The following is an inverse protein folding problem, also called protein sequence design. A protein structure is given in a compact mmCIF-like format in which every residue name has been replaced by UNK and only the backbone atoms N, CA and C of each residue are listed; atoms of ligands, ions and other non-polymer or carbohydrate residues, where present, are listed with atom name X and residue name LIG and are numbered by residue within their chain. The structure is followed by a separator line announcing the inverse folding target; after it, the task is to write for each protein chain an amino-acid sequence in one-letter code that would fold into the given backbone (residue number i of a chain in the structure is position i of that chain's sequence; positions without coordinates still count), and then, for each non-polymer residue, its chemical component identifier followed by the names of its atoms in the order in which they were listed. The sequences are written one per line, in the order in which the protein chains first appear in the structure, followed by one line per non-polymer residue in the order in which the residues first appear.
data_IF_485169179874
#
_entry.id   IF_485169179874
#
_cell.length_a   1.000
_cell.length_b   1.000
_cell.length_c   1.000
_cell.angle_alpha   90.00
_cell.angle_beta   90.00
_cell.angle_gamma   90.00
#
_symmetry.space_group_name_H-M   'P 1'
#
loop_
_entity.id
_entity.type
_entity.pdbx_description
1 polymer ?
#
# COMPACT_ATOMS: atom_id res chain seq x y z
N UNK A 1 28.35 -1.47 9.60
CA UNK A 1 27.41 -1.83 8.98
C UNK A 1 27.74 -1.22 7.82
N UNK A 2 28.56 -1.72 6.77
CA UNK A 2 28.68 -0.99 5.55
C UNK A 2 27.62 -0.89 4.73
N UNK A 3 26.64 0.36 4.80
CA UNK A 3 26.12 0.88 3.59
C UNK A 3 25.86 0.20 2.53
N UNK A 4 25.18 -0.73 1.61
CA UNK A 4 25.24 -1.19 0.95
C UNK A 4 24.48 -0.08 -0.24
N UNK A 5 25.74 1.01 -0.62
CA UNK A 5 25.26 1.94 -1.37
C UNK A 5 24.93 1.49 -2.68
N UNK A 6 23.78 0.98 -3.58
CA UNK A 6 23.73 0.63 -4.83
C UNK A 6 24.48 1.46 -5.73
N UNK A 7 25.09 1.34 -6.91
CA UNK A 7 25.97 2.01 -7.58
C UNK A 7 24.53 3.23 -8.10
N UNK A 8 25.13 4.26 -7.80
CA UNK A 8 24.49 5.27 -8.68
C UNK A 8 24.63 5.99 -9.85
N UNK A 9 23.57 6.41 -10.14
CA UNK A 9 23.67 6.54 -11.86
C UNK A 9 24.70 7.85 -11.81
N UNK A 10 25.47 7.68 -12.63
CA UNK A 10 26.23 9.22 -13.39
C UNK A 10 25.72 9.97 -13.77
N UNK A 11 25.83 11.07 -13.19
CA UNK A 11 25.19 12.45 -13.64
C UNK A 11 24.42 12.47 -14.88
N UNK A 12 25.16 12.42 -15.94
CA UNK A 12 24.79 12.19 -17.75
C UNK A 12 23.70 10.75 -17.48
N UNK A 13 23.87 9.85 -16.54
CA UNK A 13 22.24 8.78 -17.03
C UNK A 13 21.31 9.91 -16.22
N UNK A 14 21.66 10.35 -15.12
CA UNK A 14 20.52 11.10 -14.34
C UNK A 14 19.74 12.04 -15.26
N UNK A 15 20.23 12.96 -16.29
CA UNK A 15 20.28 13.42 -17.33
C UNK A 15 19.28 13.38 -18.41
N UNK A 16 19.85 11.89 -18.97
CA UNK A 16 19.81 11.20 -19.83
C UNK A 16 17.71 10.40 -19.27
N UNK A 17 18.10 10.10 -17.81
CA UNK A 17 16.42 9.20 -16.94
C UNK A 17 15.53 10.97 -17.31
N UNK A 18 15.81 11.58 -16.48
CA UNK A 18 15.12 13.28 -16.70
C UNK A 18 13.99 13.50 -18.15
N UNK A 19 15.47 13.33 -18.98
CA UNK A 19 14.77 13.70 -20.47
C UNK A 19 13.34 12.33 -20.89
N UNK A 20 14.09 11.27 -20.57
CA UNK A 20 13.12 10.09 -20.80
C UNK A 20 11.94 10.28 -20.01
N UNK A 21 11.77 10.78 -19.47
CA UNK A 21 10.56 10.88 -18.25
C UNK A 21 9.61 12.22 -18.59
N UNK A 22 10.56 13.12 -19.26
CA UNK A 22 9.82 14.43 -19.66
C UNK A 22 9.07 14.06 -20.87
N UNK A 23 9.23 13.41 -21.92
CA UNK A 23 8.34 13.11 -23.09
C UNK A 23 7.86 11.33 -23.11
N UNK A 24 7.64 11.08 -21.81
CA UNK A 24 7.08 10.13 -20.86
C UNK A 24 5.44 10.31 -21.90
N UNK A 25 5.04 9.47 -22.47
CA UNK A 25 3.81 9.08 -23.26
C UNK A 25 3.03 7.91 -22.66
N UNK A 26 3.54 6.95 -21.79
CA UNK A 26 2.78 5.74 -21.44
C UNK A 26 2.85 4.49 -22.71
N UNK A 27 2.17 4.83 -23.74
CA UNK A 27 1.73 4.02 -24.73
C UNK A 27 3.28 3.45 -25.88
N UNK A 28 4.20 4.13 -25.61
CA UNK A 28 5.39 3.93 -26.69
C UNK A 28 6.46 2.65 -25.92
N UNK A 29 5.96 1.30 -26.87
CA UNK A 29 7.60 0.51 -26.56
C UNK A 29 8.60 0.77 -26.47
N UNK A 30 8.74 1.53 -27.05
CA UNK A 30 10.15 2.10 -27.00
C UNK A 30 10.59 2.59 -25.69
N UNK A 31 9.93 3.57 -25.06
CA UNK A 31 9.91 4.29 -23.68
C UNK A 31 10.16 2.96 -22.83
N UNK A 32 9.47 2.14 -22.55
CA UNK A 32 9.22 0.97 -21.90
C UNK A 32 10.51 -0.26 -21.79
N UNK A 33 11.05 -0.44 -22.76
CA UNK A 33 12.81 -0.87 -23.01
C UNK A 33 13.71 -0.26 -22.08
N UNK A 34 13.78 1.13 -22.86
CA UNK A 34 14.75 2.08 -22.26
C UNK A 34 14.88 2.46 -20.57
N UNK A 35 13.51 2.55 -19.83
CA UNK A 35 13.08 2.67 -18.82
C UNK A 35 14.06 1.12 -18.02
N UNK A 36 13.52 -0.67 -18.75
CA UNK A 36 14.06 -1.40 -17.89
C UNK A 36 15.17 -1.15 -17.70
N UNK A 37 16.11 -0.89 -18.45
CA UNK A 37 17.72 -0.79 -18.46
C UNK A 37 18.13 0.35 -16.99
N UNK A 38 17.23 1.00 -16.93
CA UNK A 38 17.90 2.03 -15.67
C UNK A 38 17.25 1.98 -14.69
N UNK A 39 16.15 1.00 -14.75
CA UNK A 39 15.67 -0.28 -13.47
C UNK A 39 16.69 -1.04 -13.10
N UNK A 40 17.42 -1.83 -13.68
CA UNK A 40 18.19 -2.64 -13.48
C UNK A 40 19.64 -1.83 -12.98
N UNK A 41 20.11 -0.69 -13.00
CA UNK A 41 20.73 0.20 -13.00
C UNK A 41 20.66 0.75 -11.11
N UNK A 42 19.47 0.94 -11.64
CA UNK A 42 18.61 1.49 -9.65
C UNK A 42 18.45 2.77 -10.05
N UNK A 43 17.03 3.29 -9.68
CA UNK A 43 16.46 4.62 -9.41
C UNK A 43 17.05 5.28 -8.82
N UNK A 44 17.73 6.20 -8.94
CA UNK A 44 17.86 7.48 -7.71
C UNK A 44 16.60 7.92 -6.82
N UNK A 45 16.90 8.32 -5.72
CA UNK A 45 15.75 8.18 -4.46
C UNK A 45 14.88 9.48 -5.07
N UNK A 46 15.58 10.55 -5.49
CA UNK A 46 15.06 11.72 -6.13
C UNK A 46 13.90 11.34 -7.45
N UNK A 47 14.12 10.59 -8.23
CA UNK A 47 13.02 9.82 -9.36
C UNK A 47 12.28 9.07 -9.09
N UNK A 48 12.18 8.35 -8.40
CA UNK A 48 11.35 6.67 -8.06
C UNK A 48 9.83 7.35 -8.21
N UNK A 49 9.32 8.64 -7.67
CA UNK A 49 8.01 9.09 -7.48
C UNK A 49 7.61 9.38 -8.75
N UNK A 50 8.30 9.96 -9.51
CA UNK A 50 8.29 10.60 -11.30
C UNK A 50 8.07 9.00 -12.38
N UNK A 51 9.33 8.23 -11.49
CA UNK A 51 9.07 6.97 -12.46
C UNK A 51 7.96 6.25 -11.81
N UNK A 52 7.62 5.61 -11.21
CA UNK A 52 6.40 4.97 -10.81
C UNK A 52 5.53 5.37 -11.49
N UNK A 53 4.78 7.17 -11.07
CA UNK A 53 3.32 7.89 -11.83
C UNK A 53 3.65 7.57 -13.21
N UNK A 54 4.89 7.25 -13.96
CA UNK A 54 4.80 6.97 -15.64
C UNK A 54 4.76 5.26 -15.71
N UNK A 55 5.31 4.61 -15.32
CA UNK A 55 4.91 3.23 -15.24
C UNK A 55 3.44 2.61 -14.75
N UNK A 56 3.10 3.16 -13.55
CA UNK A 56 1.60 3.03 -13.18
C UNK A 56 0.67 3.94 -14.45
N UNK A 57 0.92 4.77 -14.90
CA UNK A 57 0.34 5.78 -16.27
C UNK A 57 -0.84 6.34 -15.35
N UNK A 58 -0.77 6.94 -14.05
CA UNK A 58 -1.91 7.28 -13.08
C UNK A 58 -2.56 8.43 -13.30
N UNK A 59 -1.49 9.38 -14.25
CA UNK A 59 -2.41 10.39 -15.00
C UNK A 59 -3.35 9.99 -15.91
N UNK A 60 -3.15 9.45 -16.64
CA UNK A 60 -4.34 8.98 -17.71
C UNK A 60 -5.09 8.23 -16.82
N UNK A 61 -5.06 7.57 -15.57
CA UNK A 61 -5.92 6.49 -14.89
C UNK A 61 -6.83 7.97 -14.56
N UNK A 62 -6.46 8.65 -13.66
CA UNK A 62 -7.11 9.79 -12.73
C UNK A 62 -8.10 10.63 -13.95
N UNK A 63 -7.57 10.77 -15.34
CA UNK A 63 -7.95 11.59 -16.02
C UNK A 63 -9.34 11.12 -16.44
N UNK A 64 -9.25 9.78 -16.79
CA UNK A 64 -10.34 8.43 -17.06
C UNK A 64 -11.38 8.46 -16.20
N UNK A 65 -11.13 8.62 -14.96
CA UNK A 65 -11.91 8.09 -13.95
C UNK A 65 -12.68 9.11 -13.48
N UNK A 66 -14.37 8.70 -13.16
CA UNK A 66 -15.60 9.57 -12.63
C UNK A 66 -14.77 10.03 -11.38
N UNK A 67 -14.05 8.75 -10.46
CA UNK A 67 -14.25 9.29 -9.13
C UNK A 67 -13.46 10.31 -8.91
N UNK A 68 -13.59 11.25 -7.87
CA UNK A 68 -12.54 12.53 -7.27
C UNK A 68 -12.34 12.20 -5.98
N UNK A 69 -10.77 12.21 -5.62
CA UNK A 69 -9.98 12.01 -4.23
C UNK A 69 -10.70 12.83 -3.51
N UNK A 70 -10.81 14.60 -3.55
CA UNK A 70 -10.79 15.27 -2.76
C UNK A 70 -12.65 15.00 -2.20
N UNK A 71 -13.41 14.98 -3.33
CA UNK A 71 -14.64 15.00 -3.16
C UNK A 71 -15.00 13.96 -2.21
N UNK A 72 -13.90 12.57 -2.29
CA UNK A 72 -14.58 11.61 -1.31
C UNK A 72 -14.08 11.69 0.05
N UNK A 73 -13.19 12.60 0.29
CA UNK A 73 -12.06 13.13 1.71
C UNK A 73 -13.36 13.90 2.53
N UNK A 74 -14.21 14.87 1.59
CA UNK A 74 -15.02 15.44 1.75
C UNK A 74 -16.60 14.76 2.23
N UNK A 75 -17.02 14.07 1.61
CA UNK A 75 -17.75 12.65 2.18
C UNK A 75 -17.65 11.65 3.64
N UNK A 76 -16.01 11.68 4.01
CA UNK A 76 -15.64 10.80 4.32
C UNK A 76 -15.51 11.61 6.21
N UNK A 77 -15.47 12.87 5.83
CA UNK A 77 -15.03 14.16 6.83
C UNK A 77 -16.39 14.05 7.64
N UNK A 78 -17.99 13.90 7.23
CA UNK A 78 -18.79 14.09 7.76
C UNK A 78 -19.29 12.89 9.22
N UNK A 79 -19.00 12.03 8.51
CA UNK A 79 -19.42 10.38 9.44
C UNK A 79 -18.17 10.50 11.09
N UNK A 80 -16.78 10.93 10.07
CA UNK A 80 -15.64 10.86 11.29
C UNK A 80 -16.32 12.08 12.26
N UNK A 81 -16.75 13.23 11.86
CA UNK A 81 -16.85 14.45 12.80
C UNK A 81 -18.12 14.39 13.90
N UNK A 82 -19.30 13.29 13.53
CA UNK A 82 -20.14 12.54 13.77
C UNK A 82 -19.70 11.83 15.30
N UNK A 83 -18.63 10.90 15.15
CA UNK A 83 -18.06 10.21 16.24
C UNK A 83 -17.12 10.92 16.57
N UNK A 84 -17.04 12.17 16.94
CA UNK A 84 -15.78 12.77 17.60
C UNK A 84 -14.51 12.52 17.04
N UNK A 85 -14.11 12.13 16.16
CA UNK A 85 -13.18 11.35 15.44
C UNK A 85 -12.58 12.17 14.67
N UNK A 86 -10.96 12.09 14.63
CA UNK A 86 -10.43 13.25 13.35
C UNK A 86 -9.29 12.12 13.12
N UNK A 87 -9.30 12.21 11.30
CA UNK A 87 -8.02 12.08 10.76
C UNK A 87 -6.50 12.31 11.22
N UNK A 88 -6.68 12.88 11.50
CA UNK A 88 -5.29 13.64 12.25
C UNK A 88 -5.12 12.87 13.92
N UNK A 89 -6.17 12.12 14.48
CA UNK A 89 -6.23 11.35 15.84
C UNK A 89 -6.66 9.75 15.29
N UNK A 90 -6.54 9.58 14.61
CA UNK A 90 -7.16 7.94 14.01
C UNK A 90 -7.19 6.98 14.98
N UNK A 91 -5.67 6.98 15.57
CA UNK A 91 -4.94 6.32 16.45
C UNK A 91 -5.15 6.11 18.04
N UNK A 92 -5.99 7.59 18.22
CA UNK A 92 -6.14 7.49 19.67
C UNK A 92 -7.62 7.21 19.19
N UNK A 93 -8.53 7.51 18.34
CA UNK A 93 -9.80 6.93 18.22
C UNK A 93 -10.20 5.95 18.01
N UNK A 94 -8.94 4.76 18.40
CA UNK A 94 -9.50 3.18 18.25
C UNK A 94 -10.29 2.66 19.58
N UNK A 95 -10.09 3.30 20.78
CA UNK A 95 -11.07 2.98 21.46
C UNK A 95 -12.60 3.23 21.19
N UNK A 96 -12.43 4.80 20.96
CA UNK A 96 -14.04 5.15 20.92
C UNK A 96 -14.49 4.59 19.17
N UNK A 97 -13.81 3.99 18.82
CA UNK A 97 -14.45 3.11 17.40
C UNK A 97 -14.98 2.04 17.36
N UNK A 98 -13.92 1.19 18.62
CA UNK A 98 -14.82 -0.11 19.16
C UNK A 98 -15.71 0.01 19.89
N UNK A 99 -15.46 0.81 21.38
CA UNK A 99 -17.10 1.22 22.10
C UNK A 99 -17.93 1.55 21.16
N UNK A 100 -17.96 2.63 20.16
CA UNK A 100 -19.10 2.78 19.36
C UNK A 100 -19.87 1.51 18.71
N UNK A 101 -18.96 0.84 17.84
CA UNK A 101 -19.25 -0.57 17.35
C UNK A 101 -20.08 -1.79 18.46
N UNK A 102 -19.57 -1.83 19.40
CA UNK A 102 -20.44 -2.31 20.44
C UNK A 102 -21.57 -1.89 20.92
N UNK A 103 -22.01 -0.62 20.50
CA UNK A 103 -23.14 0.27 21.38
C UNK A 103 -23.87 0.52 20.50
N UNK A 104 -24.03 -0.29 19.62
CA UNK A 104 -24.49 -0.26 18.25
C UNK A 104 -26.13 -0.67 18.52
N UNK A 105 -26.61 0.27 19.14
CA UNK A 105 -28.13 0.33 19.34
C UNK A 105 -28.82 0.72 17.66
N UNK A 106 -30.32 0.31 17.46
CA UNK A 106 -31.00 0.70 16.27
C UNK A 106 -30.96 2.23 15.79
N UNK A 107 -30.35 2.55 14.97
CA UNK A 107 -30.53 4.09 14.05
C UNK A 107 -31.32 5.30 14.93
N UNK A 108 -30.36 6.38 15.78
CA UNK A 108 -30.65 7.61 15.42
C UNK A 108 -30.73 7.84 13.94
N UNK A 109 -31.69 8.66 13.84
CA UNK A 109 -31.71 9.31 12.30
C UNK A 109 -30.80 9.95 11.88
N UNK A 110 -30.41 10.83 12.66
CA UNK A 110 -29.21 11.98 12.11
C UNK A 110 -27.96 11.84 12.09
N UNK A 111 -27.56 10.37 12.22
CA UNK A 111 -26.28 10.01 12.09
C UNK A 111 -25.74 9.63 10.85
N UNK A 112 -24.58 9.86 10.36
CA UNK A 112 -24.23 10.18 8.60
C UNK A 112 -23.27 8.68 8.48
N UNK A 113 -22.71 8.09 9.58
CA UNK A 113 -21.96 7.00 9.89
C UNK A 113 -23.10 5.87 9.43
N UNK A 114 -22.71 4.44 8.85
CA UNK A 114 -23.03 3.08 9.18
C UNK A 114 -21.72 1.94 10.07
N UNK A 115 -22.61 1.07 10.15
CA UNK A 115 -21.92 0.47 10.92
C UNK A 115 -20.73 -0.23 10.19
N UNK A 116 -20.72 -0.26 8.78
CA UNK A 116 -19.81 -0.47 7.82
C UNK A 116 -18.54 0.40 7.55
N UNK A 117 -18.90 1.65 8.16
CA UNK A 117 -17.94 2.97 7.85
C UNK A 117 -17.32 2.35 9.65
N UNK A 118 -17.87 2.59 9.93
CA UNK A 118 -17.38 2.07 11.97
C UNK A 118 -16.59 0.77 11.88
N UNK A 119 -16.67 -0.12 11.09
CA UNK A 119 -15.75 -1.42 10.92
C UNK A 119 -14.61 -0.84 9.81
N UNK A 120 -14.87 -0.19 9.46
CA UNK A 120 -13.52 0.43 8.09
C UNK A 120 -12.67 1.09 8.48
N UNK A 121 -13.28 2.81 9.82
CA UNK A 121 -12.55 3.16 10.29
C UNK A 121 -11.58 2.39 11.19
N UNK A 122 -12.05 2.00 12.01
CA UNK A 122 -11.41 0.65 13.12
C UNK A 122 -10.38 0.12 12.44
N UNK A 123 -10.90 -1.05 11.57
CA UNK A 123 -9.77 -1.92 10.71
C UNK A 123 -8.68 -0.76 10.24
N UNK A 124 -8.27 -0.16 9.62
CA UNK A 124 -7.82 0.92 9.02
C UNK A 124 -7.13 1.53 10.26
N UNK A 125 -7.21 2.21 11.22
CA UNK A 125 -6.37 2.27 12.08
C UNK A 125 -5.92 1.70 13.01
N UNK A 126 -6.00 0.20 13.25
CA UNK A 126 -5.47 -0.78 14.16
C UNK A 126 -4.04 -1.35 12.69
N UNK A 127 -4.49 -1.67 11.61
CA UNK A 127 -3.28 -1.44 10.73
C UNK A 127 -2.38 -0.67 10.70
N UNK A 128 -2.84 1.13 10.91
CA UNK A 128 -1.87 2.12 11.27
C UNK A 128 -1.36 2.14 12.25
N UNK A 129 -1.69 1.68 13.21
CA UNK A 129 -0.91 1.36 14.38
C UNK A 129 -0.07 0.18 14.34
N UNK A 130 -0.28 -0.57 13.51
CA UNK A 130 1.26 -2.12 13.57
C UNK A 130 1.79 -1.84 12.71
N UNK A 131 1.81 -0.95 11.65
CA UNK A 131 2.73 -0.18 10.00
C UNK A 131 3.69 0.21 10.08
N UNK A 132 4.91 -0.34 10.15
CA UNK A 132 6.11 0.24 9.73
C UNK A 132 6.79 1.12 11.22
N UNK A 133 6.72 0.31 12.73
CA UNK A 133 6.92 1.08 13.69
C UNK A 133 8.03 1.93 14.07
N UNK A 134 9.44 2.58 12.40
CA UNK A 134 10.34 2.81 12.68
C UNK A 134 10.51 4.06 11.95
N UNK A 135 9.38 4.43 10.85
CA UNK A 135 9.73 5.38 9.79
C UNK A 135 9.11 6.53 10.47
N UNK A 136 10.69 7.53 10.27
CA UNK A 136 9.87 8.84 10.96
C UNK A 136 9.06 9.63 10.54
N UNK A 137 8.58 9.62 9.23
CA UNK A 137 7.39 10.54 8.50
C UNK A 137 6.21 9.71 8.87
N UNK A 138 6.40 8.50 9.50
CA UNK A 138 4.67 7.87 9.31
C UNK A 138 4.52 7.58 10.93
N UNK A 139 5.49 7.91 11.45
CA UNK A 139 5.20 7.24 12.94
C UNK A 139 5.83 8.27 13.88
N UNK A 140 5.61 7.93 15.05
CA UNK A 140 5.58 9.46 16.30
C UNK A 140 4.03 10.60 16.81
N UNK A 141 4.86 11.44 17.15
CA UNK A 141 4.07 11.69 17.30
C UNK A 141 4.08 13.47 17.02
N UNK A 142 5.10 13.45 16.11
CA UNK A 142 5.96 14.56 15.45
C UNK A 142 4.50 15.11 14.72
N UNK A 143 4.45 16.37 14.47
CA UNK A 143 3.53 16.69 13.29
C UNK A 143 3.75 16.33 11.94
N UNK A 144 5.21 16.04 11.16
CA UNK A 144 5.42 15.05 10.25
C UNK A 144 4.66 13.65 10.11
N UNK A 145 4.87 13.31 11.47
CA UNK A 145 4.38 12.13 11.29
C UNK A 145 3.34 11.65 11.32
N UNK A 146 2.43 12.56 12.06
CA UNK A 146 0.45 13.18 12.60
C UNK A 146 0.18 13.10 10.91
N UNK A 147 0.80 14.32 10.28
CA UNK A 147 0.07 14.52 9.13
C UNK A 147 0.49 13.07 7.89
N UNK A 148 1.48 12.50 8.00
CA UNK A 148 1.96 10.99 7.71
C UNK A 148 0.80 10.04 7.75
N UNK A 149 0.53 10.22 9.26
CA UNK A 149 -0.67 8.75 9.53
C UNK A 149 -2.00 9.52 8.88
N UNK A 150 -2.49 10.63 9.17
CA UNK A 150 -3.34 11.30 7.89
C UNK A 150 -3.81 10.91 6.72
N UNK A 151 -2.79 11.23 6.25
CA UNK A 151 -2.24 10.58 4.92
C UNK A 151 -2.55 9.42 4.58
N UNK A 152 -2.12 8.31 5.38
CA UNK A 152 -2.13 7.02 4.83
C UNK A 152 -3.33 6.73 5.48
N UNK A 153 -4.38 7.31 5.80
CA UNK A 153 -5.52 6.86 6.75
C UNK A 153 -6.39 7.09 5.26
N UNK A 154 -6.56 8.69 5.01
CA UNK A 154 -7.11 9.28 3.82
C UNK A 154 -6.99 8.29 2.49
N UNK A 155 -5.70 8.14 2.37
CA UNK A 155 -5.80 7.44 0.77
C UNK A 155 -6.36 5.68 0.94
N UNK A 156 -6.23 4.94 2.17
CA UNK A 156 -6.93 3.71 2.36
C UNK A 156 -8.42 3.79 2.41
N UNK A 157 -8.76 4.91 3.49
CA UNK A 157 -10.08 5.27 3.04
C UNK A 157 -11.27 5.36 1.84
N UNK A 158 -10.22 6.08 1.14
CA UNK A 158 -10.39 6.66 -0.01
C UNK A 158 -10.63 5.62 -1.03
N UNK A 159 -9.62 4.46 -1.22
CA UNK A 159 -9.35 3.42 -1.75
C UNK A 159 -10.82 2.17 -1.57
N UNK A 160 -10.71 2.41 -0.38
CA UNK A 160 -12.16 1.26 0.26
C UNK A 160 -13.44 1.60 -0.67
N UNK A 161 -13.80 2.93 -0.63
CA UNK A 161 -14.66 3.61 -1.36
C UNK A 161 -14.50 3.94 -2.80
N UNK A 162 -13.39 3.50 -3.42
CA UNK A 162 -13.28 3.71 -4.82
C UNK A 162 -13.99 2.30 -5.35
N UNK A 163 -13.19 1.38 -4.54
CA UNK A 163 -13.28 -0.48 -4.87
C UNK A 163 -14.06 -1.13 -3.64
N UNK A 164 -15.75 -0.75 -3.76
CA UNK A 164 -15.96 -1.29 -2.61
C UNK A 164 -16.33 -2.80 -2.71
N UNK A 165 -15.90 -2.83 -3.69
CA UNK A 165 -15.85 -4.92 -4.05
C UNK A 165 -14.80 -5.69 -3.20
N UNK A 166 -14.08 -4.70 -3.40
CA UNK A 166 -12.73 -5.47 -2.19
C UNK A 166 -12.51 -4.43 -0.97
N UNK A 167 -13.20 -3.32 -1.44
CA UNK A 167 -12.52 -2.79 0.71
C UNK A 167 -11.47 -2.51 0.97
N UNK A 168 -11.33 -2.52 1.88
CA UNK A 168 -9.95 -2.56 2.38
C UNK A 168 -9.08 -3.96 3.45
N UNK A 169 -8.30 -4.70 2.86
CA UNK A 169 -7.79 -5.58 3.46
C UNK A 169 -6.69 -5.72 3.79
N UNK A 170 -6.31 -6.44 4.70
CA UNK A 170 -5.11 -6.72 5.94
C UNK A 170 -3.86 -6.29 4.79
N UNK A 171 -3.18 -5.22 5.12
CA UNK A 171 -1.55 -5.60 4.30
C UNK A 171 -1.71 -4.27 3.41
N UNK A 172 -2.49 -3.90 2.91
CA UNK A 172 -2.99 -2.46 1.98
C UNK A 172 -2.16 -1.21 2.92
N UNK A 173 -2.02 -1.32 3.65
CA UNK A 173 -1.69 -0.19 4.91
C UNK A 173 -0.03 0.08 4.06
N UNK A 174 0.36 -1.15 4.34
CA UNK A 174 2.32 -1.24 3.88
C UNK A 174 2.37 -0.69 2.50
N UNK A 175 0.99 -0.99 1.21
CA UNK A 175 1.73 -0.60 0.31
C UNK A 175 1.58 1.00 -0.39
N UNK A 176 0.15 1.70 0.65
CA UNK A 176 0.16 2.83 0.68
C UNK A 176 0.94 3.58 1.20
N UNK A 177 1.73 3.03 2.42
CA UNK A 177 2.58 3.96 3.31
C UNK A 177 4.03 4.49 2.15
N UNK A 178 4.28 2.67 1.31
CA UNK A 178 5.63 2.60 0.53
C UNK A 178 5.60 3.48 -0.76
N UNK A 179 4.20 3.60 -0.94
CA UNK A 179 3.78 4.79 -2.01
C UNK A 179 3.70 6.39 -1.38
N UNK A 180 3.34 6.03 -0.53
CA UNK A 180 3.20 7.63 0.42
C UNK A 180 4.96 8.23 0.75
N UNK A 181 5.60 7.24 0.85
CA UNK A 181 7.27 7.96 0.82
C UNK A 181 8.09 8.49 -0.38
N UNK A 182 7.11 7.95 -1.56
CA UNK A 182 7.45 8.31 -2.94
C UNK A 182 6.59 9.25 -3.59
N UNK A 183 5.41 9.49 -3.25
CA UNK A 183 4.31 10.65 -4.22
C UNK A 183 3.48 11.52 -3.58
N UNK A 184 3.10 12.30 -3.65
CA UNK A 184 2.28 13.11 -3.09
C UNK A 184 0.77 12.19 -2.68
N UNK A 185 0.16 12.30 -1.79
CA UNK A 185 -1.28 12.11 -1.41
C UNK A 185 -2.23 11.44 -2.28
N UNK A 186 -2.57 12.14 -2.85
CA UNK A 186 -3.50 12.09 -4.41
C UNK A 186 -2.85 10.96 -5.24
N UNK A 187 -1.27 11.11 -5.65
CA UNK A 187 -0.18 10.39 -6.60
C UNK A 187 -0.40 8.93 -6.32
N UNK A 188 -0.29 8.75 -4.71
CA UNK A 188 -0.12 7.81 -3.83
C UNK A 188 -2.07 6.58 -3.97
N UNK A 189 -2.63 7.34 -3.86
CA UNK A 189 -4.04 6.69 -4.17
C UNK A 189 -4.35 6.20 -5.93
N UNK A 190 -3.88 7.59 -6.38
CA UNK A 190 -4.00 6.93 -7.97
C UNK A 190 -3.02 5.54 -8.33
N UNK A 191 -1.88 5.74 -7.54
CA UNK A 191 -0.87 4.61 -7.89
C UNK A 191 -1.33 3.48 -7.42
N UNK A 192 -2.12 3.23 -5.86
CA UNK A 192 -2.64 2.18 -5.51
C UNK A 192 -3.99 1.52 -6.11
N UNK A 193 -4.39 2.45 -6.69
CA UNK A 193 -5.79 2.02 -7.57
C UNK A 193 -5.02 1.30 -8.51
N UNK A 194 -4.21 1.67 -9.63
CA UNK A 194 -3.25 1.13 -10.97
C UNK A 194 -3.26 -0.25 -10.52
N UNK A 195 -1.98 -0.40 -9.02
CA UNK A 195 -1.55 -1.71 -8.79
C UNK A 195 -2.92 -2.44 -8.10
N UNK A 196 -3.83 -2.41 -7.66
CA UNK A 196 -4.44 -3.16 -7.05
C UNK A 196 -5.81 -3.42 -8.85
N UNK A 197 -6.29 -2.91 -9.04
CA UNK A 197 -7.16 -3.06 -9.95
C UNK A 197 -6.56 -3.27 -11.57
N UNK A 198 -5.48 -2.71 -11.84
CA UNK A 198 -5.27 -3.50 -13.54
C UNK A 198 -4.85 -5.15 -13.55
N UNK A 199 -5.47 -6.14 -14.01
CA UNK A 199 -5.53 -7.25 -13.81
C UNK A 199 -3.89 -8.05 -14.16
N UNK A 200 -2.91 -7.09 -14.61
CA UNK A 200 -1.20 -7.17 -14.86
C UNK A 200 -0.78 -7.35 -13.45
N UNK A 201 -1.11 -6.53 -12.47
CA UNK A 201 -0.56 -6.44 -11.45
C UNK A 201 -0.91 -7.01 -10.26
N UNK A 202 -1.42 -6.37 -9.05
CA UNK A 202 -1.90 -7.04 -7.53
C UNK A 202 -3.22 -7.81 -7.31
N UNK A 203 -4.18 -7.40 -8.64
CA UNK A 203 -5.64 -8.27 -8.11
C UNK A 203 -6.05 -9.18 -7.34
N UNK A 204 -5.86 -9.86 -7.79
CA UNK A 204 -5.86 -11.49 -7.97
C UNK A 204 -5.10 -11.84 -6.45
N UNK A 205 -4.35 -11.13 -5.80
CA UNK A 205 -3.78 -11.30 -4.22
C UNK A 205 -4.55 -10.76 -3.58
N UNK A 206 -5.78 -9.54 -3.94
CA UNK A 206 -6.39 -9.45 -2.39
C UNK A 206 -7.33 -9.52 -2.90
N UNK A 207 -7.99 -10.62 -3.70
CA UNK A 207 -9.30 -11.29 -3.99
C UNK A 207 -9.65 -12.30 -3.10
N UNK A 208 -11.20 -12.85 -1.96
CA UNK A 208 -11.31 -12.88 -1.20
C UNK A 208 -11.35 -14.17 -1.04
N UNK A 209 -11.11 -15.33 -2.43
CA UNK A 209 -10.83 -16.37 -2.58
C UNK A 209 -9.43 -17.13 -2.13
N UNK A 210 -8.14 -16.02 -2.31
CA UNK A 210 -7.00 -16.09 -2.31
C UNK A 210 -6.41 -17.08 -3.13
N UNK A 211 -7.34 -17.77 -3.88
CA UNK A 211 -6.86 -18.70 -4.82
C UNK A 211 -5.46 -18.65 -5.42
N UNK A 212 -5.29 -17.13 -5.87
CA UNK A 212 -3.38 -16.51 -6.65
C UNK A 212 -2.73 -16.90 -5.50
N UNK A 213 -2.59 -16.78 -3.82
CA UNK A 213 -1.89 -16.62 -2.86
C UNK A 213 -1.58 -18.19 -2.39
N UNK A 214 -2.60 -19.28 -2.87
CA UNK A 214 -2.05 -20.91 -3.03
C UNK A 214 -1.59 -20.96 -3.54
N UNK A 215 -1.70 -20.52 -5.18
CA UNK A 215 -1.37 -20.94 -6.19
C UNK A 215 0.15 -20.32 -6.13
N UNK A 216 0.83 -19.56 -5.82
CA UNK A 216 1.93 -18.67 -5.55
C UNK A 216 2.51 -19.73 -4.64
N UNK A 217 2.19 -19.83 -3.53
CA UNK A 217 3.00 -20.63 -2.28
C UNK A 217 3.10 -22.29 -3.10
N UNK A 218 2.60 -22.64 -3.99
CA UNK A 218 2.80 -24.03 -4.11
C UNK A 218 3.91 -23.79 -5.33
N UNK A 219 3.81 -22.80 -6.24
CA UNK A 219 5.07 -22.64 -7.37
C UNK A 219 6.39 -22.43 -6.40
N UNK A 220 6.29 -21.54 -5.34
CA UNK A 220 7.47 -21.38 -4.25
C UNK A 220 8.08 -22.76 -4.09
N UNK A 221 7.00 -23.31 -3.47
CA UNK A 221 7.36 -24.31 -2.75
C UNK A 221 8.01 -25.61 -3.72
N UNK A 222 7.57 -25.83 -5.32
CA UNK A 222 8.12 -25.99 -6.10
C UNK A 222 9.33 -25.65 -6.37
N UNK A 223 9.93 -24.19 -6.56
CA UNK A 223 11.10 -23.81 -6.42
C UNK A 223 12.40 -24.16 -5.81
N UNK A 224 11.65 -23.95 -4.61
CA UNK A 224 12.52 -24.15 -2.81
C UNK A 224 12.66 -25.65 -3.02
N UNK A 225 12.09 -26.53 -3.76
CA UNK A 225 12.58 -28.42 -3.80
C UNK A 225 13.68 -28.43 -4.93
N UNK A 226 13.13 -27.74 -5.84
CA UNK A 226 13.97 -28.01 -6.97
C UNK A 226 15.64 -26.86 -6.57
N UNK A 227 15.80 -25.50 -6.24
CA UNK A 227 17.03 -24.78 -6.42
C UNK A 227 17.68 -25.18 -4.80
N UNK A 228 16.82 -25.47 -4.28
CA UNK A 228 17.16 -25.52 -2.23
C UNK A 228 16.84 -26.56 -1.62
N UNK A 229 16.63 -27.94 -1.96
CA UNK A 229 16.13 -28.86 -1.42
C UNK A 229 16.25 -29.14 -0.15
N UNK A 230 17.28 -29.08 0.65
CA UNK A 230 17.93 -29.19 1.69
C UNK A 230 17.34 -28.42 2.48
N UNK A 231 16.94 -26.77 2.54
CA UNK A 231 16.41 -25.73 2.59
C UNK A 231 14.86 -25.96 2.96
N UNK A 232 14.13 -26.92 1.38
CA UNK A 232 12.72 -27.22 1.66
C UNK A 232 12.34 -28.46 2.60
N UNK A 233 13.58 -29.44 2.61
CA UNK A 233 13.02 -30.14 3.63
C UNK A 233 13.03 -30.34 5.10
N UNK A 234 14.14 -29.32 5.62
CA UNK A 234 14.24 -28.38 6.96
C UNK A 234 12.58 -27.36 7.28
N UNK A 235 12.39 -27.02 5.95
CA UNK A 235 10.95 -26.24 6.35
C UNK A 235 10.02 -26.89 6.64
N UNK A 236 10.18 -28.17 6.25
CA UNK A 236 8.64 -29.30 6.06
C UNK A 236 9.24 -29.83 7.45
N UNK A 237 10.52 -30.17 7.83
CA UNK A 237 10.28 -30.70 9.15
C UNK A 237 10.14 -29.86 10.73
N UNK A 238 9.77 -28.44 10.32
CA UNK A 238 9.56 -27.25 11.00
C UNK A 238 8.37 -27.27 10.75
N UNK A 239 7.23 -27.47 9.74
CA UNK A 239 6.01 -27.76 9.38
C UNK A 239 5.47 -26.20 8.76
N UNK A 240 6.71 -25.26 8.48
CA UNK A 240 6.49 -23.93 7.75
C UNK A 240 5.63 -23.79 6.30
N UNK A 241 5.72 -24.56 5.79
CA UNK A 241 5.31 -24.90 4.14
C UNK A 241 4.04 -25.41 3.91
N UNK A 242 3.01 -25.90 5.30
CA UNK A 242 1.77 -26.03 5.58
C UNK A 242 0.53 -24.96 4.64
N UNK A 243 -0.12 -25.15 3.69
CA UNK A 243 -0.62 -24.41 2.82
C UNK A 243 -2.01 -23.68 3.45
N UNK A 244 -2.06 -24.60 4.35
CA UNK A 244 -3.23 -24.23 5.92
C UNK A 244 -3.25 -23.06 6.79
N UNK A 245 -1.98 -22.48 6.36
CA UNK A 245 -1.13 -21.67 7.30
C UNK A 245 -1.19 -20.61 6.34
N UNK A 246 -1.53 -20.16 4.86
CA UNK A 246 -0.89 -19.39 4.04
C UNK A 246 -1.45 -18.05 4.71
N UNK A 247 -1.87 -17.62 6.13
CA UNK A 247 -2.05 -16.53 6.51
C UNK A 247 -1.02 -15.98 7.10
N UNK A 248 0.11 -16.78 7.81
CA UNK A 248 1.29 -16.62 8.54
C UNK A 248 1.82 -16.38 7.07
N UNK A 249 2.25 -16.81 5.97
CA UNK A 249 3.42 -16.08 4.90
C UNK A 249 3.11 -14.66 4.89
N UNK A 250 2.22 -13.78 4.88
CA UNK A 250 1.67 -12.53 4.85
C UNK A 250 2.43 -12.11 6.42
N UNK A 251 2.12 -12.40 7.22
CA UNK A 251 2.45 -12.54 8.81
C UNK A 251 3.95 -12.15 8.81
N UNK A 252 4.64 -13.09 7.94
CA UNK A 252 6.14 -13.94 8.17
C UNK A 252 6.84 -12.88 7.17
N UNK A 253 6.55 -12.39 5.99
CA UNK A 253 7.15 -11.60 5.33
C UNK A 253 6.47 -9.78 5.67
N UNK A 254 5.97 -9.73 6.51
CA UNK A 254 5.36 -8.26 7.14
C UNK A 254 5.91 -8.41 8.52
N UNK A 255 6.18 -9.47 8.85
CA UNK A 255 7.56 -9.04 10.35
C UNK A 255 8.87 -9.42 10.09
N UNK A 256 9.40 -9.69 8.47
CA UNK A 256 10.87 -9.83 8.39
C UNK A 256 10.96 -9.30 7.39
N UNK A 257 10.36 -8.47 7.49
CA UNK A 257 10.81 -6.81 6.45
C UNK A 257 12.56 -6.31 6.99
N UNK A 258 13.44 -6.79 6.15
CA UNK A 258 14.61 -6.25 6.39
C UNK A 258 14.81 -5.11 7.13
N UNK A 259 16.19 -4.67 7.73
CA UNK A 259 16.69 -3.41 8.12
C UNK A 259 16.91 -2.36 7.30
N UNK A 260 16.40 -2.61 5.90
CA UNK A 260 16.37 -1.66 4.61
C UNK A 260 15.44 -0.42 5.02
N UNK A 261 14.22 -0.60 5.55
CA UNK A 261 13.43 0.78 5.68
C UNK A 261 13.85 1.47 7.11
N UNK A 262 15.11 1.00 7.60
CA UNK A 262 15.16 2.28 8.61
C UNK A 262 15.97 3.75 7.89
N UNK A 263 15.66 5.09 7.47
CA UNK A 263 16.07 5.73 7.52
C UNK A 263 15.80 6.87 8.58
#
# INVERSE_FOLDING_TARGET
MEYISYPQLSSVRVKELCELLSYWNGASFLCKSQIERFIRMGIPPSLRGRVWKCLLTIDSLRDTSDFNYQKCLLEVRGPLVDLGVSEYGILSAITTLSETQNDLLPRCPELRYSADDITLFRQIALDLQRSFPTHRSLMGDSPEAIEGQAKLFRVLIAYAKYNSQVGYSQGMSYIAAVLLMQLGEEEAFWAMTALLEKPKYLPQLFDLSLTKIQHQVKVFDQFLKHRKPKLSQHMLELSLLDATKATDFVDIVEKGVDPIYRF
#
